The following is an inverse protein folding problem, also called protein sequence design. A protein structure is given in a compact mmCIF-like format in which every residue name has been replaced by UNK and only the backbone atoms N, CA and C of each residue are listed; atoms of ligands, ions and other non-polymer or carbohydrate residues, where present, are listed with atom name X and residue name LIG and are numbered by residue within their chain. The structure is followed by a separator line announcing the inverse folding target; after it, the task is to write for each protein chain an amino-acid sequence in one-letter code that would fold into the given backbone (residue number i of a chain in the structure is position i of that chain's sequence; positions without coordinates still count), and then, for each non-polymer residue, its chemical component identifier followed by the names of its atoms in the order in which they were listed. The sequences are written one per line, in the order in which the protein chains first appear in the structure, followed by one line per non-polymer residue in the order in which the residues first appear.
data_IF_926847687139
#
_entry.id   IF_926847687139
#
_cell.length_a   1.000
_cell.length_b   1.000
_cell.length_c   1.000
_cell.angle_alpha   90.00
_cell.angle_beta   90.00
_cell.angle_gamma   90.00
#
_symmetry.space_group_name_H-M   'P 1'
#
loop_
_entity.id
_entity.type
_entity.pdbx_description
1 polymer ?
#
# COMPACT_ATOMS: atom_id res chain seq x y z
N UNK A 1 10.00 -17.41 -11.50
CA UNK A 1 9.27 -16.52 -12.82
C UNK A 1 7.99 -16.74 -11.18
N UNK A 2 7.47 -15.85 -10.89
CA UNK A 2 6.30 -15.29 -10.08
C UNK A 2 4.96 -14.74 -11.11
N UNK A 3 3.75 -15.79 -10.69
CA UNK A 3 2.92 -14.67 -11.66
C UNK A 3 1.94 -13.75 -10.50
N UNK A 4 1.65 -13.08 -10.23
CA UNK A 4 0.92 -12.31 -9.11
C UNK A 4 -0.88 -11.83 -9.77
N UNK A 5 -1.27 -12.21 -9.25
CA UNK A 5 -2.71 -11.43 -9.29
C UNK A 5 -3.24 -9.94 -8.44
N UNK A 6 -3.25 -8.87 -8.94
CA UNK A 6 -3.67 -7.95 -8.05
C UNK A 6 -5.43 -7.35 -8.70
N UNK A 7 -5.91 -7.47 -7.09
CA UNK A 7 -7.32 -6.51 -7.40
C UNK A 7 -6.90 -5.50 -5.99
N UNK A 8 -7.50 -4.17 -6.65
CA UNK A 8 -8.28 -3.01 -6.25
C UNK A 8 -8.98 -2.87 -5.98
N UNK A 9 -9.63 -2.04 -4.78
CA UNK A 9 -10.98 -1.52 -4.63
C UNK A 9 -10.46 0.10 -3.80
N UNK A 10 -11.21 0.57 -4.74
CA UNK A 10 -11.47 1.89 -4.04
C UNK A 10 -12.61 3.19 -3.83
N UNK A 11 -12.97 3.51 -3.01
CA UNK A 11 -14.52 4.49 -2.64
C UNK A 11 -13.97 5.88 -2.19
N UNK A 12 -14.86 6.82 -2.80
CA UNK A 12 -14.26 7.94 -2.20
C UNK A 12 -16.02 8.49 -2.43
N UNK A 13 -16.24 9.20 -1.46
CA UNK A 13 -17.75 10.75 -1.07
C UNK A 13 -17.06 11.93 -2.06
N UNK A 14 -18.36 11.99 -2.96
CA UNK A 14 -18.22 13.25 -3.69
C UNK A 14 -19.09 14.29 -2.94
N UNK A 15 -18.45 15.09 -3.29
CA UNK A 15 -19.26 16.42 -2.19
C UNK A 15 -20.36 16.78 -3.06
N UNK A 16 -21.40 16.56 -3.26
CA UNK A 16 -22.49 16.83 -4.09
C UNK A 16 -22.65 18.37 -4.39
N UNK A 17 -22.67 19.45 -3.21
CA UNK A 17 -22.20 20.73 -3.01
C UNK A 17 -21.91 21.45 -3.74
N UNK A 18 -20.26 21.09 -4.10
CA UNK A 18 -19.12 21.15 -4.88
C UNK A 18 -19.76 20.74 -6.14
N UNK A 19 -19.93 19.96 -6.82
CA UNK A 19 -20.25 19.55 -7.61
C UNK A 19 -21.08 20.98 -8.50
N UNK A 20 -22.27 20.49 -7.63
CA UNK A 20 -23.56 21.59 -7.75
C UNK A 20 -22.63 22.92 -8.43
N UNK A 21 -21.70 23.27 -7.64
CA UNK A 21 -21.60 24.77 -7.64
C UNK A 21 -20.15 24.31 -8.51
N UNK A 22 -19.99 24.08 -9.21
CA UNK A 22 -19.22 23.66 -10.39
C UNK A 22 -19.88 23.93 -11.71
N UNK A 23 -20.92 23.10 -11.51
CA UNK A 23 -22.57 23.36 -12.57
C UNK A 23 -22.73 25.00 -12.57
N UNK A 24 -23.08 25.58 -11.87
CA UNK A 24 -23.61 27.02 -11.79
C UNK A 24 -21.89 27.66 -12.44
N UNK A 25 -20.71 27.42 -12.04
CA UNK A 25 -19.26 28.06 -12.19
C UNK A 25 -19.55 27.92 -13.84
N UNK A 26 -19.85 27.04 -14.21
CA UNK A 26 -19.95 26.63 -16.04
C UNK A 26 -21.05 27.23 -16.73
N UNK A 27 -22.24 27.91 -16.01
CA UNK A 27 -23.25 28.08 -16.64
C UNK A 27 -24.50 27.23 -16.87
N UNK A 28 -24.37 25.90 -16.71
CA UNK A 28 -25.27 24.65 -16.82
C UNK A 28 -26.29 24.83 -15.76
N UNK A 29 -26.44 25.70 -14.83
CA UNK A 29 -27.51 25.63 -13.78
C UNK A 29 -27.32 27.30 -13.44
N UNK A 30 -28.83 27.36 -12.69
CA UNK A 30 -28.50 28.67 -12.21
C UNK A 30 -28.32 28.92 -10.94
N UNK A 31 -27.48 29.85 -10.06
CA UNK A 31 -27.12 29.88 -8.78
C UNK A 31 -27.75 29.60 -7.58
N UNK A 32 -29.57 29.86 -8.12
CA UNK A 32 -30.61 29.61 -6.87
C UNK A 32 -30.71 28.02 -6.72
N UNK A 33 -30.20 27.29 -7.76
CA UNK A 33 -30.41 25.44 -7.49
C UNK A 33 -29.75 24.54 -6.69
N UNK A 34 -28.46 25.08 -6.24
CA UNK A 34 -28.37 24.43 -5.87
C UNK A 34 -28.73 23.99 -4.12
N UNK A 35 -28.95 25.76 -4.24
CA UNK A 35 -29.81 25.97 -2.19
C UNK A 35 -31.70 25.18 -2.12
N UNK A 36 -31.78 25.12 -4.05
CA UNK A 36 -33.28 24.74 -3.50
C UNK A 36 -33.50 23.20 -3.55
N UNK A 37 -32.25 22.88 -4.07
CA UNK A 37 -31.73 21.23 -4.50
C UNK A 37 -30.89 20.67 -3.13
N UNK A 38 -31.44 21.59 -1.48
CA UNK A 38 -30.82 21.41 -0.39
C UNK A 38 -29.35 21.12 -0.44
N UNK A 39 -28.35 21.60 -1.47
CA UNK A 39 -27.00 21.50 -1.07
C UNK A 39 -26.45 23.15 -0.60
N UNK A 40 -26.64 23.46 0.25
CA UNK A 40 -26.23 24.86 1.27
C UNK A 40 -24.78 24.62 1.28
N UNK A 41 -24.27 23.85 1.74
CA UNK A 41 -22.53 23.62 2.33
C UNK A 41 -21.94 22.52 1.89
N UNK A 42 -20.77 22.47 1.57
CA UNK A 42 -19.43 21.38 1.79
C UNK A 42 -19.28 20.58 2.88
N UNK A 43 -18.64 19.44 2.81
CA UNK A 43 -18.91 18.86 3.42
C UNK A 43 -19.46 18.26 4.39
N UNK A 44 -20.78 18.03 3.96
CA UNK A 44 -22.07 17.10 3.86
C UNK A 44 -22.40 15.82 3.92
N UNK A 45 -21.80 15.17 4.59
CA UNK A 45 -22.00 13.76 4.42
C UNK A 45 -23.12 12.43 4.09
N UNK A 46 -24.35 13.73 4.89
CA UNK A 46 -25.83 13.31 4.36
C UNK A 46 -26.49 13.57 3.34
N UNK A 47 -25.84 14.27 2.00
CA UNK A 47 -26.04 15.29 0.72
C UNK A 47 -24.92 14.51 0.00
N UNK A 48 -24.05 14.02 0.46
CA UNK A 48 -22.91 13.62 -0.69
C UNK A 48 -23.43 12.53 -1.64
N UNK A 49 -22.64 12.07 -2.74
CA UNK A 49 -22.98 11.07 -3.87
C UNK A 49 -21.03 10.46 -3.36
N UNK A 50 -21.14 9.16 -3.97
CA UNK A 50 -19.76 8.43 -3.76
C UNK A 50 -19.49 7.62 -5.44
N UNK A 51 -18.41 7.31 -5.15
CA UNK A 51 -17.73 6.65 -6.70
C UNK A 51 -17.02 5.97 -5.94
N UNK A 52 -17.28 4.29 -6.63
CA UNK A 52 -16.58 2.85 -6.10
C UNK A 52 -15.68 2.78 -7.57
N UNK A 53 -14.53 2.33 -7.19
CA UNK A 53 -13.76 1.69 -8.30
C UNK A 53 -13.13 0.30 -7.70
N UNK A 54 -13.46 -0.77 -8.94
CA UNK A 54 -13.02 -2.22 -8.87
C UNK A 54 -12.11 -2.49 -9.91
N UNK A 55 -10.68 -2.75 -9.81
CA UNK A 55 -9.91 -3.24 -10.97
C UNK A 55 -9.24 -4.55 -10.97
N UNK A 56 -8.88 -4.96 -11.95
CA UNK A 56 -7.75 -6.43 -11.92
C UNK A 56 -6.98 -5.84 -12.58
N UNK A 57 -5.58 -6.81 -12.07
CA UNK A 57 -4.29 -6.80 -12.80
C UNK A 57 -3.93 -8.12 -13.13
N UNK A 58 -2.79 -8.93 -13.65
CA UNK A 58 -1.80 -9.75 -14.04
C UNK A 58 -0.37 -9.59 -13.96
N UNK A 59 0.47 -10.14 -13.60
CA UNK A 59 1.99 -9.15 -13.33
C UNK A 59 2.59 -10.64 -13.38
N UNK A 60 3.71 -10.37 -13.74
CA UNK A 60 4.90 -11.50 -14.52
C UNK A 60 6.48 -10.71 -13.56
N UNK A 61 6.80 -11.42 -12.70
CA UNK A 61 7.77 -11.20 -12.08
C UNK A 61 9.50 -12.55 -11.92
N UNK A 62 10.49 -12.10 -11.86
CA UNK A 62 11.51 -13.16 -12.00
C UNK A 62 12.50 -12.72 -10.50
N UNK A 63 12.37 -13.66 -9.61
CA UNK A 63 13.48 -13.84 -8.55
C UNK A 63 14.68 -14.98 -8.86
N UNK A 64 15.87 -14.19 -8.37
CA UNK A 64 16.92 -14.95 -8.07
C UNK A 64 17.80 -14.73 -7.25
N UNK A 65 18.59 -16.05 -6.74
CA UNK A 65 19.56 -15.83 -5.74
C UNK A 65 20.53 -17.21 -5.52
N UNK A 66 21.79 -16.58 -4.83
CA UNK A 66 23.01 -17.29 -4.47
C UNK A 66 23.29 -17.12 -3.28
N UNK A 67 24.01 -18.22 -2.99
CA UNK A 67 24.37 -18.36 -1.50
C UNK A 67 25.67 -19.03 -1.66
N UNK A 68 26.60 -18.00 -0.76
CA UNK A 68 28.43 -18.69 -0.71
C UNK A 68 28.11 -18.88 0.63
N UNK A 69 29.27 -20.34 0.71
CA UNK A 69 29.75 -20.48 2.20
C UNK A 69 31.25 -20.31 2.38
N UNK A 70 31.97 -19.10 2.77
CA UNK A 70 33.30 -19.12 3.21
C UNK A 70 33.98 -20.30 4.10
N UNK A 71 32.90 -20.57 4.77
CA UNK A 71 33.36 -21.73 6.16
C UNK A 71 31.89 -22.60 5.92
N UNK A 72 32.04 -23.82 6.75
CA UNK A 72 30.99 -24.42 7.57
C UNK A 72 29.86 -23.47 8.49
N UNK A 73 30.55 -22.48 8.93
CA UNK A 73 29.92 -21.05 9.79
C UNK A 73 28.92 -20.01 9.44
N UNK A 74 29.16 -19.94 8.22
CA UNK A 74 29.43 -19.15 7.57
C UNK A 74 28.44 -18.83 6.01
N UNK A 75 27.51 -18.68 6.09
CA UNK A 75 26.44 -18.05 4.85
C UNK A 75 26.48 -16.74 4.42
N UNK A 76 26.46 -16.22 3.26
CA UNK A 76 26.55 -15.04 2.57
C UNK A 76 25.63 -15.49 1.70
N UNK A 77 24.38 -14.51 1.18
CA UNK A 77 23.09 -14.84 0.44
C UNK A 77 23.00 -13.86 -0.38
N UNK A 78 22.90 -13.51 -1.69
CA UNK A 78 22.43 -12.64 -2.33
C UNK A 78 20.82 -13.07 -3.01
N UNK A 79 20.24 -11.96 -3.28
CA UNK A 79 18.87 -12.53 -3.58
C UNK A 79 18.49 -11.05 -4.81
N UNK A 80 17.88 -10.96 -5.36
CA UNK A 80 16.98 -9.91 -6.12
C UNK A 80 15.82 -10.30 -7.00
N UNK A 81 14.91 -9.63 -6.69
CA UNK A 81 13.75 -9.45 -7.39
C UNK A 81 13.26 -8.73 -8.27
N UNK A 82 13.22 -8.86 -8.95
CA UNK A 82 12.45 -8.04 -10.39
C UNK A 82 11.19 -6.98 -10.27
N UNK A 83 10.97 -5.80 -10.95
CA UNK A 83 9.99 -4.98 -10.35
C UNK A 83 8.70 -5.84 -11.04
N UNK A 84 7.12 -5.44 -11.10
CA UNK A 84 6.36 -6.38 -11.92
C UNK A 84 5.53 -5.27 -12.02
N UNK A 85 4.98 -5.08 -13.45
CA UNK A 85 4.08 -4.02 -13.80
C UNK A 85 2.44 -4.89 -13.85
N UNK A 86 1.80 -3.97 -13.23
CA UNK A 86 -0.04 -4.40 -12.90
C UNK A 86 -0.28 -2.97 -14.12
N UNK A 87 -0.93 -3.40 -14.88
CA UNK A 87 -2.07 -2.88 -16.04
C UNK A 87 -2.91 -3.07 -15.25
N UNK A 88 -3.94 -2.34 -14.18
CA UNK A 88 -5.02 -2.97 -13.95
C UNK A 88 -6.44 -2.17 -14.92
N UNK A 89 -7.48 -3.19 -15.35
CA UNK A 89 -8.35 -2.67 -15.88
C UNK A 89 -9.43 -2.71 -15.23
N UNK A 90 -10.66 -2.25 -14.99
CA UNK A 90 -12.08 -1.96 -14.02
C UNK A 90 -12.76 -0.81 -14.35
N UNK A 91 -14.42 -0.76 -13.74
CA UNK A 91 -15.25 0.28 -13.59
C UNK A 91 -15.26 0.99 -12.41
N UNK A 92 -15.67 2.28 -12.60
CA UNK A 92 -16.38 3.29 -11.50
C UNK A 92 -17.30 3.69 -11.89
N UNK A 93 -18.11 2.98 -10.60
CA UNK A 93 -19.16 3.16 -10.25
C UNK A 93 -19.70 4.31 -9.13
N UNK A 94 -20.38 5.53 -10.47
CA UNK A 94 -21.28 6.74 -9.41
C UNK A 94 -22.58 6.30 -8.82
N UNK A 95 -22.57 6.43 -7.28
CA UNK A 95 -24.04 6.58 -6.77
C UNK A 95 -23.99 8.55 -6.44
N UNK A 96 -25.06 8.16 -7.21
CA UNK A 96 -25.10 10.50 -6.47
C UNK A 96 -26.41 9.70 -5.63
N UNK A 97 -26.60 10.74 -4.91
CA UNK A 97 -27.11 11.48 -3.79
C UNK A 97 -28.43 11.81 -4.86
N UNK A 98 -29.90 11.72 -3.94
CA UNK A 98 -31.41 12.19 -4.45
C UNK A 98 -31.21 14.39 -5.00
N UNK A 99 -30.34 13.99 -4.10
CA UNK A 99 -30.19 16.05 -4.31
C UNK A 99 -29.08 15.83 -5.54
N UNK A 100 -28.39 14.96 -5.61
CA UNK A 100 -27.02 15.98 -7.00
C UNK A 100 -27.98 15.06 -8.46
N UNK A 101 -28.77 14.20 -7.95
CA UNK A 101 -29.32 13.37 -9.04
C UNK A 101 -30.37 13.88 -9.88
N UNK A 102 -30.85 15.20 -9.05
CA UNK A 102 -31.96 16.08 -9.84
C UNK A 102 -31.46 17.35 -10.75
N UNK A 103 -29.86 17.44 -10.81
CA UNK A 103 -29.46 17.61 -11.69
C UNK A 103 -29.67 16.82 -13.04
N UNK A 104 -29.70 15.70 -12.93
CA UNK A 104 -30.17 14.35 -14.04
C UNK A 104 -29.12 13.73 -14.28
N UNK A 105 -29.07 12.84 -14.30
CA UNK A 105 -28.35 11.81 -14.83
C UNK A 105 -27.49 11.80 -16.01
N UNK A 106 -28.08 11.69 -17.16
CA UNK A 106 -27.36 12.48 -18.71
C UNK A 106 -26.67 13.38 -18.38
N UNK A 107 -26.58 14.64 -17.49
CA UNK A 107 -25.79 15.46 -17.59
C UNK A 107 -24.91 15.89 -16.95
N UNK A 108 -25.32 14.18 -15.30
CA UNK A 108 -23.78 14.07 -14.73
C UNK A 108 -22.90 12.94 -15.64
N UNK A 109 -23.21 12.14 -16.00
CA UNK A 109 -22.15 11.20 -16.92
C UNK A 109 -22.02 12.41 -18.24
N UNK A 110 -22.71 13.42 -18.57
CA UNK A 110 -21.57 13.98 -19.61
C UNK A 110 -20.64 15.02 -18.90
N UNK A 111 -21.07 15.04 -17.83
CA UNK A 111 -19.63 15.72 -16.75
C UNK A 111 -18.63 14.69 -16.56
N UNK A 112 -18.60 13.46 -16.69
CA UNK A 112 -17.49 12.55 -15.94
C UNK A 112 -17.71 12.24 -14.86
N UNK A 113 -19.45 12.41 -14.55
CA UNK A 113 -19.74 11.60 -13.29
C UNK A 113 -21.12 10.76 -13.44
N UNK A 114 -20.77 9.98 -14.81
CA UNK A 114 -21.40 8.53 -15.19
C UNK A 114 -20.40 7.33 -14.75
N UNK A 115 -21.38 6.34 -14.37
CA UNK A 115 -20.26 5.03 -14.50
C UNK A 115 -19.47 4.22 -15.84
N UNK A 116 -18.27 4.87 -16.18
CA UNK A 116 -17.25 4.20 -16.91
C UNK A 116 -16.20 3.56 -16.20
N UNK A 117 -15.50 3.01 -17.36
CA UNK A 117 -14.22 2.58 -17.44
C UNK A 117 -13.10 3.12 -16.71
N UNK A 118 -12.04 2.71 -15.55
CA UNK A 118 -11.28 2.77 -15.44
C UNK A 118 -9.87 2.42 -15.42
N UNK A 119 -8.85 2.97 -15.70
CA UNK A 119 -7.58 2.22 -15.78
C UNK A 119 -6.27 3.10 -14.88
N UNK A 120 -5.62 1.26 -14.44
CA UNK A 120 -4.09 2.25 -13.67
C UNK A 120 -2.93 1.95 -13.93
N UNK A 121 -1.94 1.73 -14.23
CA UNK A 121 -1.04 1.24 -13.93
C UNK A 121 0.04 1.49 -12.70
N UNK A 122 0.25 0.40 -11.97
CA UNK A 122 1.15 0.31 -10.65
C UNK A 122 2.06 -0.49 -11.10
N UNK A 123 3.14 0.16 -10.63
CA UNK A 123 4.90 -0.75 -10.88
C UNK A 123 5.16 -1.72 -9.24
N UNK A 124 4.78 -2.52 -8.57
CA UNK A 124 5.29 -3.26 -7.42
C UNK A 124 6.94 -3.68 -7.53
N UNK A 125 7.53 -2.32 -6.95
CA UNK A 125 9.18 -2.29 -6.98
C UNK A 125 10.08 -3.83 -7.54
N UNK A 126 10.95 -3.33 -7.96
CA UNK A 126 12.47 -4.01 -7.93
C UNK A 126 13.07 -4.04 -6.10
N UNK A 127 13.43 -5.28 -5.76
CA UNK A 127 14.57 -5.30 -4.69
C UNK A 127 15.82 -7.00 -4.76
N UNK A 128 16.43 -5.41 -4.16
CA UNK A 128 18.07 -6.92 -4.13
C UNK A 128 18.44 -6.69 -2.31
N UNK A 129 18.38 -8.07 -1.97
CA UNK A 129 18.65 -8.20 -0.65
C UNK A 129 19.99 -8.59 -0.41
N UNK A 130 21.14 -8.57 0.61
CA UNK A 130 22.24 -9.37 1.06
C UNK A 130 22.02 -9.56 2.54
N UNK A 131 22.47 -11.08 2.57
CA UNK A 131 22.25 -11.39 4.26
C UNK A 131 23.80 -12.01 4.53
N UNK A 132 23.72 -12.23 6.16
CA UNK A 132 25.04 -13.38 6.54
C UNK A 132 24.45 -13.86 7.38
N UNK A 133 24.56 -15.02 7.82
CA UNK A 133 24.41 -16.14 9.00
C UNK A 133 26.11 -16.64 9.12
N UNK A 134 25.98 -16.04 10.58
CA UNK A 134 27.12 -16.72 11.04
C UNK A 134 26.83 -17.63 12.58
N UNK A 135 27.73 -18.61 12.77
CA UNK A 135 26.91 -20.12 13.11
C UNK A 135 28.74 -19.31 14.66
N UNK A 136 28.31 -18.62 15.28
CA UNK A 136 29.15 -18.08 16.75
C UNK A 136 29.49 -19.32 17.39
N UNK A 137 28.49 -20.63 17.71
CA UNK A 137 28.83 -21.25 18.66
C UNK A 137 27.61 -22.33 18.13
N UNK A 138 27.73 -24.13 18.97
CA UNK A 138 26.72 -25.00 18.24
C UNK A 138 25.35 -24.81 18.64
N UNK A 139 25.18 -23.81 19.98
CA UNK A 139 23.63 -23.07 19.77
C UNK A 139 23.47 -21.49 19.16
N UNK A 140 24.20 -21.00 19.18
CA UNK A 140 23.99 -19.60 18.89
C UNK A 140 24.18 -19.43 17.06
N UNK A 141 23.43 -18.76 16.44
CA UNK A 141 23.69 -18.00 15.27
C UNK A 141 23.48 -16.79 15.18
N UNK A 142 23.53 -15.97 14.88
CA UNK A 142 23.52 -14.57 14.22
C UNK A 142 23.32 -14.33 12.93
N UNK A 143 22.36 -13.12 12.60
CA UNK A 143 21.85 -13.08 10.87
C UNK A 143 21.89 -11.74 10.93
N UNK A 144 22.39 -10.78 9.79
CA UNK A 144 21.93 -9.94 9.38
C UNK A 144 21.58 -10.07 8.16
N UNK A 145 21.06 -8.76 7.57
CA UNK A 145 20.43 -8.44 6.80
C UNK A 145 20.35 -6.62 5.71
N UNK A 146 20.31 -6.61 4.69
CA UNK A 146 19.99 -5.25 3.96
C UNK A 146 19.42 -5.49 2.57
N UNK A 147 17.93 -4.77 2.89
CA UNK A 147 17.31 -4.76 1.43
C UNK A 147 16.94 -3.69 1.42
N UNK A 148 17.48 -3.16 -0.32
CA UNK A 148 17.43 -2.09 -1.08
C UNK A 148 16.15 -2.29 -2.01
N UNK A 149 15.04 -0.90 -1.79
CA UNK A 149 13.89 -1.24 -2.41
C UNK A 149 14.13 -0.08 -3.48
N UNK A 150 13.29 -0.05 -4.53
CA UNK A 150 13.06 0.33 -5.99
C UNK A 150 11.88 1.68 -5.98
N UNK A 151 11.75 2.02 -5.12
CA UNK A 151 10.63 2.56 -4.80
C UNK A 151 10.02 3.94 -5.53
N UNK A 152 11.22 4.45 -5.79
CA UNK A 152 11.25 5.48 -6.74
C UNK A 152 10.80 5.21 -8.57
N UNK A 153 10.15 3.93 -8.65
CA UNK A 153 10.05 3.37 -9.77
C UNK A 153 8.18 4.16 -10.46
N UNK A 154 8.08 4.32 -8.47
CA UNK A 154 6.11 4.70 -8.07
C UNK A 154 6.62 6.11 -8.13
N UNK A 155 6.45 7.16 -9.14
CA UNK A 155 6.47 8.56 -9.01
C UNK A 155 5.12 8.99 -8.90
N UNK A 156 4.13 8.30 -9.21
CA UNK A 156 2.69 8.83 -9.29
C UNK A 156 1.43 7.28 -9.47
N UNK A 157 0.91 7.57 -8.82
CA UNK A 157 -1.07 6.68 -8.50
C UNK A 157 -1.72 7.64 -10.16
N UNK A 158 -2.00 7.29 -11.50
CA UNK A 158 -2.68 7.86 -12.09
C UNK A 158 -3.79 7.02 -12.34
N UNK A 159 -4.94 6.88 -12.22
CA UNK A 159 -6.20 6.88 -12.44
C UNK A 159 -6.88 7.57 -13.65
N UNK A 160 -7.31 6.99 -15.17
CA UNK A 160 -7.64 7.68 -16.24
C UNK A 160 -8.82 7.04 -16.54
N UNK A 161 -9.85 7.66 -17.16
CA UNK A 161 -11.36 7.36 -17.89
C UNK A 161 -11.58 7.55 -19.38
N UNK A 162 -11.04 6.28 -20.07
CA UNK A 162 -10.44 6.18 -21.17
C UNK A 162 -12.27 7.01 -22.16
N UNK A 163 -13.12 6.55 -21.79
CA UNK A 163 -14.26 7.10 -22.53
C UNK A 163 -15.02 8.46 -22.27
N UNK A 164 -14.55 8.90 -21.24
CA UNK A 164 -15.23 10.17 -21.16
C UNK A 164 -14.25 11.64 -20.78
N UNK A 165 -14.71 12.74 -20.52
CA UNK A 165 -14.00 14.30 -20.49
C UNK A 165 -13.67 13.74 -19.09
N UNK A 166 -13.87 13.23 -18.04
CA UNK A 166 -13.01 13.09 -16.76
C UNK A 166 -11.88 13.17 -16.65
N UNK A 167 -11.06 14.50 -15.82
CA UNK A 167 -9.86 14.55 -15.75
C UNK A 167 -9.00 13.37 -15.01
N UNK A 168 -8.06 12.94 -15.02
CA UNK A 168 -7.22 12.25 -14.67
C UNK A 168 -7.14 12.01 -12.92
N UNK A 169 -7.35 11.44 -12.19
CA UNK A 169 -6.85 11.27 -11.14
C UNK A 169 -5.46 11.31 -10.75
N UNK A 170 -4.98 11.94 -10.46
CA UNK A 170 -3.77 11.83 -9.92
C UNK A 170 -3.23 11.94 -9.15
N UNK A 171 -2.62 11.14 -8.36
CA UNK A 171 -1.57 11.30 -7.24
C UNK A 171 -0.46 11.29 -7.28
N UNK A 172 0.26 12.25 -6.88
CA UNK A 172 1.65 12.25 -7.18
C UNK A 172 2.74 11.76 -5.66
N UNK A 173 3.57 10.89 -5.61
CA UNK A 173 4.32 10.28 -4.60
C UNK A 173 5.45 10.82 -4.53
N UNK A 174 6.25 10.55 -5.86
CA UNK A 174 7.47 10.98 -5.28
C UNK A 174 8.71 9.81 -4.85
N UNK A 175 7.97 8.65 -4.68
CA UNK A 175 8.74 7.90 -3.73
C UNK A 175 10.31 8.00 -3.95
N UNK A 176 10.74 7.59 -2.88
CA UNK A 176 12.04 7.43 -2.35
C UNK A 176 12.74 5.78 -2.31
N UNK A 177 13.81 5.59 -3.35
CA UNK A 177 13.91 4.16 -2.74
C UNK A 177 14.99 4.12 -1.22
N UNK A 178 14.50 2.87 -0.82
CA UNK A 178 14.79 2.60 0.59
C UNK A 178 15.74 1.81 1.30
N UNK A 179 16.30 1.63 1.92
CA UNK A 179 17.31 0.73 2.80
C UNK A 179 16.98 0.12 3.67
N UNK A 180 16.22 -0.69 3.99
CA UNK A 180 15.92 -2.01 5.31
C UNK A 180 17.44 -2.75 5.55
N UNK A 181 17.30 -2.59 7.22
CA UNK A 181 18.39 -3.37 7.47
C UNK A 181 17.71 -3.50 8.85
N UNK A 182 18.37 -4.96 8.61
CA UNK A 182 17.84 -5.82 9.79
C UNK A 182 19.02 -7.08 10.81
N UNK A 183 18.87 -7.15 12.09
CA UNK A 183 19.53 -7.91 12.66
C UNK A 183 18.76 -8.98 13.92
N UNK A 184 19.32 -10.21 13.17
CA UNK A 184 18.42 -11.20 14.39
C UNK A 184 19.42 -12.42 14.82
N UNK A 185 18.54 -13.26 15.84
CA UNK A 185 19.54 -14.18 16.26
C UNK A 185 18.67 -15.89 16.16
N UNK A 186 19.57 -17.12 16.27
CA UNK A 186 18.57 -18.24 16.16
C UNK A 186 19.57 -18.75 17.46
N UNK A 187 18.29 -19.37 18.47
CA UNK A 187 19.54 -19.85 20.04
C UNK A 187 18.71 -21.36 19.69
N UNK A 188 19.70 -22.47 19.58
CA UNK A 188 19.35 -23.60 19.88
C UNK A 188 19.10 -24.03 21.09
N UNK A 189 18.08 -24.24 21.77
CA UNK A 189 17.73 -24.28 23.43
C UNK A 189 18.00 -25.99 23.63
N UNK A 190 17.08 -26.36 22.60
CA UNK A 190 17.32 -27.53 22.94
C UNK A 190 17.31 -28.93 21.84
N UNK A 191 17.33 -29.93 21.63
CA UNK A 191 17.85 -30.48 20.06
C UNK A 191 16.71 -30.46 19.74
N UNK A 192 15.12 -30.32 19.92
CA UNK A 192 14.19 -30.02 19.39
C UNK A 192 13.55 -28.52 19.42
N UNK A 193 14.22 -28.09 20.23
CA UNK A 193 13.40 -26.42 20.15
C UNK A 193 14.32 -25.14 20.06
N UNK A 194 14.42 -24.84 18.95
CA UNK A 194 14.79 -23.36 18.62
C UNK A 194 14.48 -21.81 18.98
N UNK A 195 14.91 -21.05 19.23
CA UNK A 195 14.36 -19.57 19.48
C UNK A 195 14.80 -18.85 18.68
N UNK A 196 13.83 -17.49 18.28
CA UNK A 196 14.78 -16.80 17.34
C UNK A 196 14.15 -15.11 17.99
N UNK A 197 15.31 -14.60 17.69
CA UNK A 197 14.60 -12.63 18.06
C UNK A 197 15.29 -11.90 16.90
N UNK A 198 14.81 -10.93 16.54
CA UNK A 198 15.25 -9.92 15.88
C UNK A 198 14.33 -8.85 15.77
N UNK A 199 16.01 -7.68 15.44
CA UNK A 199 15.25 -6.02 15.17
C UNK A 199 15.21 -5.89 13.44
N UNK A 200 14.46 -5.13 13.02
CA UNK A 200 14.65 -4.25 11.70
C UNK A 200 14.47 -2.83 11.68
N UNK A 201 15.23 -2.33 11.17
CA UNK A 201 14.73 -0.50 11.29
C UNK A 201 14.22 -0.47 9.20
N UNK A 202 13.08 0.24 8.79
CA UNK A 202 12.57 0.01 8.34
C UNK A 202 11.95 1.32 7.18
N UNK A 203 12.81 2.39 6.68
CA UNK A 203 12.20 3.41 6.42
C UNK A 203 11.01 3.42 5.49
N UNK A 204 10.31 5.03 5.37
CA UNK A 204 9.71 5.13 4.49
C UNK A 204 9.79 5.51 3.10
N UNK A 205 9.26 5.38 1.95
CA UNK A 205 9.83 6.06 0.70
C UNK A 205 8.83 7.03 0.13
N UNK A 206 8.24 7.43 1.65
CA UNK A 206 7.46 9.01 1.12
C UNK A 206 8.54 9.98 1.30
N UNK A 207 8.75 10.85 0.76
CA UNK A 207 10.17 11.58 1.05
C UNK A 207 9.53 13.26 2.24
N UNK A 208 7.84 13.29 2.50
CA UNK A 208 7.90 14.41 3.06
C UNK A 208 6.04 14.41 3.75
N UNK A 209 5.75 15.01 4.00
CA UNK A 209 4.55 15.84 4.46
C UNK A 209 3.14 15.84 3.33
N UNK A 210 3.89 16.15 2.25
CA UNK A 210 3.07 16.61 1.04
C UNK A 210 2.48 15.47 0.13
N UNK A 211 3.52 14.70 -0.23
CA UNK A 211 3.47 13.70 -0.72
C UNK A 211 2.62 12.32 0.19
N UNK A 212 2.89 12.35 1.47
CA UNK A 212 2.37 11.55 2.16
C UNK A 212 0.54 11.33 2.16
N UNK A 213 -0.18 10.16 1.93
CA UNK A 213 -1.29 10.52 1.64
C UNK A 213 -2.03 9.86 2.89
N UNK A 214 -3.31 10.33 3.08
CA UNK A 214 -4.02 10.05 3.78
C UNK A 214 -4.11 8.26 3.53
N UNK A 215 -4.52 7.84 2.52
CA UNK A 215 -4.73 6.19 2.05
C UNK A 215 -3.43 5.06 2.17
N UNK A 216 -1.99 6.01 2.17
CA UNK A 216 -1.15 5.52 2.97
C UNK A 216 -0.34 6.23 3.53
N UNK A 217 -0.62 6.44 4.94
CA UNK A 217 0.53 7.44 5.83
C UNK A 217 1.65 7.16 6.38
N UNK A 218 2.38 6.37 5.53
CA UNK A 218 4.15 5.33 5.64
C UNK A 218 4.66 6.44 6.19
N UNK A 219 5.60 5.80 7.36
CA UNK A 219 6.48 6.21 8.25
C UNK A 219 7.65 4.92 8.38
N UNK A 220 8.76 5.82 8.88
CA UNK A 220 9.59 4.81 9.48
C UNK A 220 9.29 3.62 10.32
N UNK A 221 9.64 2.56 10.72
CA UNK A 221 9.25 1.48 11.35
C UNK A 221 10.50 0.64 11.64
N UNK A 222 9.80 1.04 13.13
CA UNK A 222 10.93 -0.63 13.63
C UNK A 222 9.96 -1.69 14.05
N UNK A 223 10.76 -2.66 13.51
CA UNK A 223 10.44 -4.38 13.49
C UNK A 223 10.59 -4.74 14.92
N UNK A 224 10.02 -5.04 15.64
CA UNK A 224 10.77 -6.16 16.96
C UNK A 224 9.94 -7.53 16.98
N UNK A 225 10.56 -8.80 16.68
CA UNK A 225 10.30 -10.21 16.37
C UNK A 225 10.91 -10.94 17.38
N UNK A 226 10.01 -11.93 17.66
CA UNK A 226 10.19 -13.18 18.32
C UNK A 226 9.26 -14.49 17.85
N UNK A 227 10.51 -15.75 18.17
CA UNK A 227 9.54 -16.48 17.82
C UNK A 227 10.46 -18.15 18.11
N UNK A 228 9.28 -19.17 17.68
CA UNK A 228 10.06 -20.99 18.30
C UNK A 228 9.80 -21.56 17.30
N UNK A 229 10.74 -22.25 17.32
CA UNK A 229 10.14 -23.73 16.64
C UNK A 229 10.24 -24.74 17.05
N UNK A 230 9.76 -25.35 17.07
CA UNK A 230 9.67 -26.97 18.41
C UNK A 230 9.12 -28.18 17.30
N UNK A 231 10.51 -29.02 17.19
CA UNK A 231 10.35 -30.61 16.74
C UNK A 231 9.27 -31.37 17.44
N UNK A 232 8.18 -31.66 16.99
CA UNK A 232 7.33 -32.86 17.08
C UNK A 232 7.86 -34.00 17.20
N UNK A 233 8.32 -34.73 15.75
CA UNK A 233 9.27 -35.92 15.65
C UNK A 233 10.09 -35.88 14.32
N UNK A 234 10.63 -36.74 14.09
CA UNK A 234 11.62 -36.41 12.74
C UNK A 234 11.06 -36.24 11.66
N UNK A 235 9.34 -36.13 11.64
CA UNK A 235 9.23 -35.92 10.21
C UNK A 235 8.35 -34.03 10.35
N UNK A 236 7.87 -33.96 11.34
CA UNK A 236 7.26 -32.94 12.04
C UNK A 236 7.97 -32.04 13.10
N UNK A 237 7.88 -30.54 12.11
CA UNK A 237 8.39 -29.46 12.90
C UNK A 237 7.32 -28.26 13.15
N UNK A 238 6.95 -27.73 13.78
CA UNK A 238 5.57 -26.56 14.30
C UNK A 238 6.64 -25.11 14.65
N UNK A 239 6.42 -24.18 14.10
CA UNK A 239 6.84 -22.63 14.09
C UNK A 239 5.97 -22.05 14.58
N UNK A 240 5.97 -20.87 15.42
CA UNK A 240 5.27 -19.82 15.89
C UNK A 240 5.65 -18.61 16.20
N UNK A 241 5.42 -17.52 15.34
CA UNK A 241 6.15 -16.52 15.40
C UNK A 241 5.09 -14.94 15.89
N UNK A 242 5.65 -13.80 16.53
CA UNK A 242 4.90 -12.72 17.17
C UNK A 242 6.10 -11.51 16.79
N UNK A 243 5.59 -10.74 15.56
CA UNK A 243 6.59 -9.40 15.32
C UNK A 243 4.91 -8.15 15.75
N UNK A 244 6.17 -7.29 16.54
CA UNK A 244 5.16 -5.73 16.85
C UNK A 244 6.18 -4.95 15.69
N UNK A 245 5.40 -4.42 14.96
CA UNK A 245 6.04 -2.97 14.38
C UNK A 245 5.06 -1.41 14.69
N UNK A 246 6.49 -0.90 14.94
CA UNK A 246 6.03 0.26 15.32
C UNK A 246 6.71 1.52 14.28
N UNK A 247 5.80 1.40 14.04
CA UNK A 247 5.68 3.03 12.93
C UNK A 247 5.81 4.47 13.69
N UNK A 248 7.10 5.17 13.11
CA UNK A 248 6.85 6.31 13.68
C UNK A 248 5.99 7.62 13.44
N UNK A 249 5.22 8.08 14.64
CA UNK A 249 4.18 9.15 14.52
C UNK A 249 4.60 10.13 13.07
N UNK A 250 3.71 10.37 12.60
CA UNK A 250 3.85 11.22 11.41
C UNK A 250 2.54 11.99 10.73
N UNK A 251 2.79 13.12 10.21
CA UNK A 251 1.93 13.94 9.80
C UNK A 251 1.36 13.99 8.70
N UNK A 252 0.40 14.25 7.69
CA UNK A 252 -0.15 14.38 6.58
C UNK A 252 -0.73 15.42 6.22
N UNK A 253 -0.60 16.01 5.30
CA UNK A 253 -0.91 17.57 5.10
C UNK A 253 -0.93 17.22 3.61
N UNK A 254 -2.16 16.32 2.73
CA UNK A 254 -2.33 16.08 1.65
C UNK A 254 -3.19 17.20 0.86
N UNK A 255 -3.07 17.80 -0.06
CA UNK A 255 -4.26 18.61 -0.51
C UNK A 255 -5.07 17.42 -2.14
N UNK A 256 -6.34 17.68 -1.93
CA UNK A 256 -6.84 16.38 -3.03
C UNK A 256 -6.54 17.20 -4.35
N UNK A 257 -6.29 15.95 -5.41
CA UNK A 257 -5.74 16.41 -6.60
C UNK A 257 -7.23 16.91 -7.53
N UNK A 258 -6.92 18.16 -8.17
CA UNK A 258 -7.81 18.47 -9.02
C UNK A 258 -8.92 19.23 -8.05
N UNK A 259 -8.50 19.97 -6.83
CA UNK A 259 -8.91 20.98 -5.98
C UNK A 259 -7.80 21.66 -5.03
N UNK A 260 -8.20 23.28 -4.95
CA UNK A 260 -7.03 23.73 -4.26
C UNK A 260 -7.37 23.68 -2.79
N UNK A 261 -8.76 23.40 -2.65
CA UNK A 261 -9.65 23.83 -1.24
C UNK A 261 -9.42 22.67 -0.19
N UNK A 262 -9.15 21.69 -0.68
CA UNK A 262 -9.38 20.38 0.36
C UNK A 262 -8.22 20.02 0.92
N UNK A 263 -7.14 20.17 1.72
CA UNK A 263 -6.25 20.21 2.78
C UNK A 263 -6.49 18.77 3.46
N UNK A 264 -6.06 17.66 3.83
CA UNK A 264 -6.59 16.54 4.74
C UNK A 264 -5.26 16.94 5.69
N UNK A 265 -5.51 17.33 7.16
CA UNK A 265 -4.52 17.64 8.00
C UNK A 265 -4.79 16.51 8.92
N UNK A 266 -3.34 15.31 9.42
CA UNK A 266 -3.67 14.75 10.11
C UNK A 266 -2.24 14.29 10.75
N UNK A 267 -2.31 13.91 12.12
CA UNK A 267 -1.28 13.02 12.70
C UNK A 267 -1.75 11.66 12.58
N UNK A 268 -0.90 10.57 12.44
CA UNK A 268 -1.12 9.37 12.51
C UNK A 268 -0.21 8.73 13.55
N UNK A 269 -0.78 7.76 14.15
CA UNK A 269 -0.20 7.23 15.45
C UNK A 269 -0.83 5.64 14.76
N UNK A 270 0.30 4.54 14.86
CA UNK A 270 -0.42 2.76 14.58
C UNK A 270 0.88 2.68 15.19
N UNK A 271 0.26 0.95 15.88
CA UNK A 271 1.07 -0.24 16.16
C UNK A 271 0.54 -1.34 15.41
N UNK A 272 1.38 -2.33 14.97
CA UNK A 272 0.67 -3.25 14.48
C UNK A 272 1.55 -5.01 15.01
N UNK A 273 0.66 -5.34 15.50
CA UNK A 273 1.25 -6.75 15.44
C UNK A 273 0.45 -8.05 14.59
N UNK A 274 1.80 -8.85 14.57
CA UNK A 274 1.70 -10.02 13.50
C UNK A 274 2.02 -11.03 13.95
N UNK A 275 1.04 -12.11 13.79
CA UNK A 275 1.15 -13.00 14.68
C UNK A 275 0.90 -14.47 13.49
N UNK A 276 2.14 -15.40 13.62
CA UNK A 276 2.26 -16.68 12.75
C UNK A 276 2.22 -17.67 13.37
N UNK A 277 2.06 -18.97 12.70
CA UNK A 277 1.96 -20.11 13.26
C UNK A 277 2.08 -21.26 11.73
N UNK A 278 2.99 -21.90 11.40
CA UNK A 278 3.31 -23.05 10.72
C UNK A 278 3.57 -24.38 10.80
N UNK A 279 3.33 -25.08 10.47
CA UNK A 279 4.08 -26.58 10.52
C UNK A 279 4.04 -27.21 9.11
N UNK A 280 5.73 -27.44 9.48
CA UNK A 280 6.37 -28.15 8.45
C UNK A 280 6.58 -29.91 8.10
N UNK A 281 6.25 -30.29 7.15
CA UNK A 281 6.25 -32.21 6.83
C UNK A 281 7.35 -32.48 6.08
N UNK A 282 8.19 -33.35 6.28
CA UNK A 282 9.54 -34.47 5.33
C UNK A 282 9.16 -35.23 5.33
N UNK A 283 8.96 -35.88 4.35
CA UNK A 283 9.09 -37.45 3.48
C UNK A 283 10.25 -37.99 3.89
#
# INVERSE_FOLDING_TARGET
LNLQVGQAVLAKAIDSFLVCQRFVALGAVAPATCGALGLTSASNAATDSSVSMEATAIGYGANAGVAYHPSDKTTLSLGVRSAIKLDFEGDADFTHSSNLAALGEANLAAAGLGDQDAETKLEVPASASFAVAHQVSDKLTLHGDVTWTEWSSVPEIRITFPDTIAEDSVTDLQWENTVRVGAGLTYQLTDRTKLRAGIAHDPTPTPDVEHRTPRAPSSDNLWLSAGISHRLNKQMDIDAGISIIHPEETSVNYTTPGSSDYTTRATVESDVIGVSVSMNYRF
#
